data_IF_815396958204
#
_entry.id   IF_815396958204
#
_cell.length_a   1.000
_cell.length_b   1.000
_cell.length_c   1.000
_cell.angle_alpha   90.00
_cell.angle_beta   90.00
_cell.angle_gamma   90.00
#
_symmetry.space_group_name_H-M   'P 1'
#
loop_
_entity.id
_entity.type
_entity.pdbx_description
1 polymer ?
#
# COMPACT_ATOMS: atom_id res chain seq x y z
N UNK A 1 -8.47 -27.28 -16.39
CA UNK A 1 -9.46 -26.04 -16.35
C UNK A 1 -9.16 -25.35 -14.89
N UNK A 2 -9.13 -25.71 -13.56
CA UNK A 2 -8.55 -25.49 -12.65
C UNK A 2 -7.21 -24.73 -12.17
N UNK A 3 -6.49 -25.94 -12.66
CA UNK A 3 -5.03 -25.15 -12.76
C UNK A 3 -4.80 -23.92 -13.31
N UNK A 4 -5.22 -24.02 -14.73
CA UNK A 4 -5.91 -22.62 -15.87
C UNK A 4 -5.86 -21.44 -14.95
N UNK A 5 -7.03 -21.73 -14.19
CA UNK A 5 -7.42 -20.71 -13.03
C UNK A 5 -6.55 -19.95 -11.75
N UNK A 6 -6.21 -21.01 -11.11
CA UNK A 6 -4.97 -20.51 -10.37
C UNK A 6 -3.77 -20.09 -10.89
N UNK A 7 -3.37 -20.66 -11.95
CA UNK A 7 -1.84 -20.14 -12.86
C UNK A 7 -2.41 -18.56 -13.52
N UNK A 8 -3.22 -18.23 -13.70
CA UNK A 8 -4.01 -16.48 -14.10
C UNK A 8 -4.10 -16.03 -12.55
N UNK A 9 -4.65 -16.80 -11.47
CA UNK A 9 -4.34 -15.91 -10.52
C UNK A 9 -2.74 -15.20 -9.88
N UNK A 10 -2.21 -16.27 -10.34
CA UNK A 10 -0.69 -15.80 -10.28
C UNK A 10 -0.24 -15.17 -10.85
N UNK A 11 -0.80 -14.68 -11.60
CA UNK A 11 -0.36 -12.89 -12.69
C UNK A 11 -0.57 -12.17 -11.71
N UNK A 12 -1.79 -12.17 -11.02
CA UNK A 12 -2.24 -10.92 -10.46
C UNK A 12 -1.91 -11.03 -8.54
N UNK A 13 -0.94 -12.13 -8.48
CA UNK A 13 -0.35 -12.36 -7.11
C UNK A 13 -0.01 -11.21 -6.69
N UNK A 14 -0.57 -10.75 -5.18
CA UNK A 14 0.78 -9.68 -4.44
C UNK A 14 0.12 -8.08 -4.92
N UNK A 15 -0.64 -8.31 -6.11
CA UNK A 15 -1.18 -6.64 -6.33
C UNK A 15 -2.08 -6.17 -5.55
N UNK A 16 -1.80 -4.85 -4.99
CA UNK A 16 -2.49 -4.27 -4.17
C UNK A 16 -2.87 -2.95 -4.26
N UNK A 17 -3.94 -2.23 -4.14
CA UNK A 17 -3.97 -1.05 -4.33
C UNK A 17 -3.54 -0.24 -3.90
N UNK A 18 -3.00 1.03 -4.53
CA UNK A 18 -2.21 2.29 -4.34
C UNK A 18 -2.50 3.42 -4.42
N UNK A 19 -2.31 4.50 -3.89
CA UNK A 19 -2.69 6.05 -4.13
C UNK A 19 -1.56 6.81 -4.51
N UNK A 20 -0.96 6.87 -5.59
CA UNK A 20 0.37 7.42 -6.10
C UNK A 20 0.01 8.92 -5.86
N UNK A 21 1.15 9.54 -5.70
CA UNK A 21 1.09 11.15 -5.77
C UNK A 21 1.77 11.58 -6.91
N UNK A 22 1.16 12.35 -7.54
CA UNK A 22 0.96 13.09 -8.76
C UNK A 22 1.62 14.43 -8.55
N UNK A 23 1.76 14.73 -9.42
CA UNK A 23 1.74 16.57 -10.07
C UNK A 23 0.23 17.17 -10.60
N UNK A 24 0.17 18.37 -9.99
CA UNK A 24 -1.33 18.75 -10.92
C UNK A 24 -1.12 18.91 -12.28
N UNK A 25 -1.97 18.82 -12.53
CA UNK A 25 -2.63 19.13 -13.99
C UNK A 25 -2.59 20.56 -14.52
N UNK A 26 -2.37 20.93 -15.65
CA UNK A 26 -1.93 22.71 -15.87
C UNK A 26 -3.39 23.23 -15.90
N UNK A 27 -4.69 22.82 -16.65
CA UNK A 27 -5.97 23.05 -16.03
C UNK A 27 -6.74 23.37 -14.48
N UNK A 28 -6.03 22.28 -13.73
CA UNK A 28 -6.40 21.96 -12.00
C UNK A 28 -5.92 23.99 -11.71
N UNK A 29 -7.29 23.99 -10.89
CA UNK A 29 -6.84 25.35 -9.90
C UNK A 29 -6.24 24.77 -8.92
N UNK A 30 -4.96 25.72 -8.41
CA UNK A 30 -3.91 25.29 -7.05
C UNK A 30 -3.78 26.82 -6.35
N UNK A 31 -5.16 27.61 -6.81
CA UNK A 31 -5.04 28.80 -5.78
C UNK A 31 -5.11 28.53 -4.56
N UNK A 32 -4.66 29.36 -3.38
CA UNK A 32 -4.22 28.60 -2.19
C UNK A 32 -3.86 27.27 -1.57
N UNK A 33 -3.49 26.56 -2.54
CA UNK A 33 -2.75 25.21 -2.39
C UNK A 33 -1.80 25.11 -1.70
N UNK A 34 -0.63 26.03 -1.81
CA UNK A 34 1.05 26.45 -1.29
C UNK A 34 0.81 27.16 0.54
N UNK A 35 -0.07 27.89 0.05
CA UNK A 35 -0.51 29.11 0.90
C UNK A 35 -1.31 27.68 2.50
N UNK A 36 -2.11 27.44 2.13
CA UNK A 36 -2.83 25.82 3.20
C UNK A 36 -1.86 24.92 3.81
N UNK A 37 -1.25 24.61 2.93
CA UNK A 37 -0.02 23.42 2.73
C UNK A 37 1.25 23.71 3.96
N UNK A 38 1.49 25.52 3.62
CA UNK A 38 2.10 26.27 4.56
C UNK A 38 1.48 26.13 5.84
N UNK A 39 0.66 27.24 6.38
CA UNK A 39 -0.54 26.52 7.37
C UNK A 39 -0.43 25.47 7.87
N UNK A 40 -0.82 24.28 7.50
CA UNK A 40 -0.79 23.54 8.04
C UNK A 40 0.30 22.33 8.68
N UNK A 41 1.57 23.26 7.63
CA UNK A 41 2.66 22.36 8.61
C UNK A 41 3.16 23.59 9.60
N UNK A 42 3.16 24.65 9.31
CA UNK A 42 3.11 25.66 10.65
C UNK A 42 2.59 24.73 11.60
N UNK A 43 0.89 24.54 11.69
CA UNK A 43 0.06 24.38 12.68
C UNK A 43 1.00 22.97 13.46
N UNK A 44 1.35 22.14 12.51
CA UNK A 44 2.17 20.62 13.06
C UNK A 44 3.35 20.60 13.55
N UNK A 45 3.72 21.67 13.13
CA UNK A 45 5.07 21.97 13.82
C UNK A 45 4.92 22.82 15.11
N UNK A 46 4.21 23.67 15.57
CA UNK A 46 3.80 24.69 16.52
C UNK A 46 3.74 22.90 17.43
N UNK A 47 2.71 22.25 16.99
CA UNK A 47 2.52 21.19 17.99
C UNK A 47 3.85 20.65 18.62
N UNK A 48 4.36 19.73 17.58
CA UNK A 48 5.92 18.99 17.60
C UNK A 48 6.59 20.16 19.04
N UNK A 49 6.75 21.40 18.64
CA UNK A 49 7.07 22.10 19.88
C UNK A 49 6.46 22.17 21.12
N UNK A 50 5.32 21.59 21.28
CA UNK A 50 4.74 21.73 22.23
C UNK A 50 4.90 20.51 23.24
N UNK A 51 4.60 19.09 21.93
CA UNK A 51 4.83 17.92 22.77
C UNK A 51 6.31 17.99 22.85
N UNK A 52 7.85 18.50 22.45
CA UNK A 52 9.00 18.48 22.79
C UNK A 52 9.39 19.45 24.47
N UNK A 53 8.95 20.38 24.46
CA UNK A 53 8.53 21.05 25.67
C UNK A 53 8.23 20.13 27.08
N UNK A 54 6.88 19.30 26.80
CA UNK A 54 6.47 18.24 27.88
C UNK A 54 7.71 17.40 27.90
N UNK A 55 8.18 16.81 27.03
CA UNK A 55 8.72 15.97 27.05
C UNK A 55 10.29 16.05 27.76
N UNK A 56 10.44 17.56 27.55
CA UNK A 56 12.04 18.11 28.64
C UNK A 56 11.37 18.11 30.11
N UNK A 57 10.17 18.78 30.51
CA UNK A 57 9.77 18.68 31.60
C UNK A 57 10.06 17.35 32.14
N UNK A 58 9.98 15.62 31.41
CA UNK A 58 10.20 15.38 32.08
C UNK A 58 11.57 14.81 32.00
N UNK A 59 12.15 14.35 31.36
CA UNK A 59 13.86 15.04 31.68
C UNK A 59 14.29 15.48 32.57
N UNK A 60 14.11 16.81 32.90
CA UNK A 60 14.50 17.59 33.72
C UNK A 60 13.49 16.70 35.52
N UNK A 61 12.69 16.42 35.09
CA UNK A 61 11.89 15.98 36.76
C UNK A 61 12.87 14.84 36.78
N UNK A 62 12.79 13.81 36.06
CA UNK A 62 13.82 12.64 36.32
C UNK A 62 15.28 12.95 36.74
N UNK A 63 15.87 13.92 36.25
CA UNK A 63 17.21 14.25 36.62
C UNK A 63 17.22 14.63 38.35
N UNK A 64 15.98 15.18 38.88
CA UNK A 64 16.07 16.33 39.79
C UNK A 64 16.05 15.08 41.06
N UNK A 65 15.15 13.97 41.02
CA UNK A 65 14.55 12.69 41.37
C UNK A 65 15.55 11.61 41.60
N UNK A 66 16.97 11.27 42.45
CA UNK A 66 18.05 10.41 42.40
C UNK A 66 17.49 9.28 43.21
N UNK A 67 16.44 8.82 42.69
CA UNK A 67 15.84 8.10 43.90
C UNK A 67 14.79 6.97 42.97
N UNK A 68 15.24 6.05 42.40
CA UNK A 68 14.36 4.44 42.65
C UNK A 68 13.18 4.94 41.68
N UNK A 69 12.95 5.47 40.36
CA UNK A 69 11.76 5.47 39.67
C UNK A 69 11.29 4.14 39.77
N UNK A 70 9.96 4.21 39.94
CA UNK A 70 9.11 2.84 40.02
C UNK A 70 9.09 2.70 38.54
N UNK A 71 9.20 1.39 38.26
CA UNK A 71 8.93 0.71 36.27
C UNK A 71 6.84 1.26 36.56
N UNK A 72 7.06 2.12 35.59
CA UNK A 72 6.16 2.43 35.08
C UNK A 72 5.65 3.54 35.58
N UNK A 73 6.24 4.59 36.23
CA UNK A 73 6.07 6.05 36.20
C UNK A 73 6.82 6.80 34.94
N UNK A 74 5.84 7.24 33.75
CA UNK A 74 6.21 8.16 32.85
C UNK A 74 7.40 9.46 33.49
N UNK A 75 6.79 9.34 34.71
CA UNK A 75 7.25 11.00 34.67
C UNK A 75 5.83 12.52 34.29
N UNK A 76 5.15 11.66 34.05
CA UNK A 76 4.00 12.75 33.37
C UNK A 76 2.92 13.26 34.41
N UNK A 77 2.65 14.03 34.42
CA UNK A 77 1.15 13.81 35.50
C UNK A 77 -0.06 13.73 34.15
N UNK A 78 -1.24 13.64 35.02
CA UNK A 78 -2.36 13.35 33.90
C UNK A 78 -2.61 14.53 32.97
N UNK A 79 -2.65 15.65 33.60
CA UNK A 79 -2.67 17.15 32.80
C UNK A 79 -1.60 17.00 31.24
N UNK A 80 -0.23 16.27 31.88
CA UNK A 80 0.60 16.62 30.60
C UNK A 80 0.27 15.38 29.80
N UNK A 81 -0.11 14.28 30.10
CA UNK A 81 -0.49 12.80 29.34
C UNK A 81 -1.88 13.42 28.51
N UNK A 82 -2.88 14.13 28.93
CA UNK A 82 -3.80 14.11 27.95
C UNK A 82 -3.37 15.28 27.04
N UNK A 83 -2.87 16.81 27.85
CA UNK A 83 -2.26 17.27 26.68
C UNK A 83 -1.03 16.49 25.21
N UNK A 84 -0.48 15.65 25.75
CA UNK A 84 0.67 14.91 24.66
C UNK A 84 -0.42 14.09 23.42
N UNK A 85 -1.13 13.53 24.17
CA UNK A 85 -2.29 12.48 23.73
C UNK A 85 -3.28 13.31 22.58
N UNK A 86 -3.69 14.92 23.39
CA UNK A 86 -4.67 15.97 22.35
C UNK A 86 -3.56 16.54 21.13
N UNK A 87 -2.29 16.34 21.35
CA UNK A 87 -1.44 17.35 20.57
C UNK A 87 -1.26 16.21 19.45
N UNK A 88 -0.80 14.84 20.03
CA UNK A 88 -0.59 14.05 18.90
C UNK A 88 -2.02 13.90 17.99
N UNK A 89 -3.19 13.86 18.37
CA UNK A 89 -4.65 13.85 17.21
C UNK A 89 -4.53 15.00 16.54
N UNK A 90 -4.31 16.35 17.14
CA UNK A 90 -4.27 17.37 16.49
C UNK A 90 -3.56 17.41 14.90
N UNK A 91 -2.18 16.91 15.20
CA UNK A 91 -0.98 16.78 14.29
C UNK A 91 -1.35 15.77 13.22
N UNK A 92 -2.16 14.48 13.44
CA UNK A 92 -2.56 14.17 13.11
C UNK A 92 -4.02 14.18 12.06
N UNK A 93 -4.72 15.22 12.31
CA UNK A 93 -6.16 15.74 11.70
C UNK A 93 -5.06 16.88 10.65
N UNK A 94 -4.44 17.22 10.98
CA UNK A 94 -3.68 18.42 9.91
C UNK A 94 -3.20 17.75 8.69
N UNK A 95 -2.46 16.75 9.09
CA UNK A 95 -1.63 16.02 8.35
C UNK A 95 -2.73 15.00 7.23
N UNK A 96 -3.60 15.18 8.19
CA UNK A 96 -5.14 14.28 6.74
C UNK A 96 -5.27 15.09 5.80
N UNK A 97 -5.42 16.18 6.56
CA UNK A 97 -6.32 17.60 6.00
C UNK A 97 -5.36 18.02 5.00
N UNK A 98 -3.94 17.96 4.84
CA UNK A 98 -3.10 18.10 4.28
C UNK A 98 -3.04 17.28 3.25
N UNK A 99 -2.90 15.96 3.62
CA UNK A 99 -3.04 15.08 2.17
C UNK A 99 -4.79 14.93 1.37
N UNK A 100 -5.59 15.48 1.77
CA UNK A 100 -6.53 15.21 0.98
C UNK A 100 -6.81 16.59 0.08
N UNK A 101 -6.05 17.52 0.22
CA UNK A 101 -5.93 18.36 -0.94
C UNK A 101 -4.46 18.30 -1.94
N UNK A 102 -3.85 17.33 -1.99
CA UNK A 102 -2.94 16.73 -2.95
C UNK A 102 -3.07 15.92 -3.57
N UNK A 103 -2.62 16.37 -4.54
CA UNK A 103 -3.15 15.28 -6.17
C UNK A 103 -2.98 13.88 -6.19
N UNK A 104 -3.48 12.77 -5.95
CA UNK A 104 -3.64 11.61 -6.57
C UNK A 104 -3.99 10.93 -7.26
N UNK A 105 -3.21 9.75 -8.30
CA UNK A 105 -4.06 8.85 -8.63
C UNK A 105 -4.27 7.10 -8.34
N UNK A 106 -5.06 6.84 -8.58
CA UNK A 106 -5.62 5.58 -8.81
C UNK A 106 -4.54 4.45 -8.87
N UNK A 107 -4.18 3.43 -8.48
CA UNK A 107 -2.86 2.69 -9.23
C UNK A 107 -2.95 1.28 -8.24
N UNK A 108 -2.17 0.92 -8.78
CA UNK A 108 -1.64 -0.42 -7.96
C UNK A 108 0.05 -0.82 -8.25
N UNK A 109 -0.02 -1.33 -6.64
CA UNK A 109 1.43 -1.76 -6.62
C UNK A 109 1.65 -3.44 -6.36
N UNK A 110 2.60 -4.34 -6.88
CA UNK A 110 3.11 -5.10 -6.49
C UNK A 110 3.88 -5.49 -4.87
N UNK A 111 3.38 -6.29 -4.13
CA UNK A 111 4.51 -5.57 -2.95
C UNK A 111 3.26 -6.74 -1.76
N UNK A 112 3.88 -6.70 -0.42
CA UNK A 112 2.89 -7.35 0.81
C UNK A 112 1.93 -6.18 0.86
N UNK A 113 0.82 -7.65 1.45
CA UNK A 113 -0.60 -6.30 1.90
C UNK A 113 -0.23 -6.32 2.89
N UNK A 114 -0.56 -4.91 3.74
CA UNK A 114 -0.29 -3.73 4.55
C UNK A 114 -1.31 -3.71 5.10
N UNK A 115 -1.70 -4.14 6.28
CA UNK A 115 -2.60 -4.46 7.42
C UNK A 115 -2.63 -3.14 7.79
N UNK A 116 -3.79 -2.34 7.53
CA UNK A 116 -4.37 -1.04 8.66
C UNK A 116 -5.04 -0.93 9.69
N UNK A 117 -4.70 -0.87 10.42
CA UNK A 117 -5.57 -0.83 11.91
C UNK A 117 -6.48 0.18 11.81
N UNK A 118 -6.22 1.21 10.82
CA UNK A 118 -6.95 2.48 11.11
C UNK A 118 -6.47 2.70 9.35
N UNK A 119 -8.06 3.18 8.79
CA UNK A 119 -8.07 3.85 6.84
C UNK A 119 -7.54 5.43 7.94
N UNK A 120 -6.56 5.61 8.03
CA UNK A 120 -6.30 7.06 8.07
C UNK A 120 -5.50 7.38 7.34
N UNK A 121 -5.69 8.08 6.02
CA UNK A 121 -5.05 9.30 4.91
C UNK A 121 -4.95 7.49 3.94
N UNK A 122 -4.29 8.46 2.64
CA UNK A 122 -3.53 7.25 1.39
C UNK A 122 -3.34 6.18 1.43
N UNK A 123 -3.61 4.96 1.01
CA UNK A 123 -3.33 3.80 0.61
C UNK A 123 -1.87 4.16 -0.04
N UNK A 124 -0.71 4.02 0.54
CA UNK A 124 0.90 4.34 -0.35
C UNK A 124 1.50 2.94 -0.61
N UNK A 125 2.25 2.63 -1.81
CA UNK A 125 2.74 1.68 -2.04
C UNK A 125 3.53 1.28 -0.82
N UNK A 126 4.42 0.33 -0.56
CA UNK A 126 5.31 -0.07 0.56
C UNK A 126 6.50 0.85 0.33
N UNK A 127 6.70 1.78 1.49
CA UNK A 127 8.27 2.22 0.94
C UNK A 127 9.51 1.81 0.26
N UNK A 128 9.46 0.17 0.62
CA UNK A 128 10.59 -0.36 0.57
C UNK A 128 10.70 -1.71 -0.11
N UNK A 129 11.10 -2.10 -1.21
CA UNK A 129 10.84 -2.92 -2.35
C UNK A 129 10.88 -4.19 -1.31
N UNK A 130 10.03 -5.24 -1.53
CA UNK A 130 9.94 -6.71 -0.84
C UNK A 130 11.42 -7.47 -1.19
N UNK A 131 11.28 -7.95 -0.15
CA UNK A 131 12.92 -8.73 0.50
C UNK A 131 12.26 -9.93 1.76
N UNK A 132 12.30 -10.64 0.10
CA UNK A 132 12.06 -12.29 0.50
C UNK A 132 11.00 -12.99 -0.04
N UNK A 133 11.18 -14.25 0.01
CA UNK A 133 9.87 -14.96 -0.55
C UNK A 133 9.03 -15.27 0.76
N UNK A 134 9.64 -15.57 1.84
CA UNK A 134 8.72 -15.79 2.91
C UNK A 134 7.99 -14.74 3.10
N UNK A 135 7.56 -13.73 2.96
CA UNK A 135 6.51 -12.51 2.86
C UNK A 135 5.57 -12.27 1.72
N UNK A 136 5.73 -13.42 0.65
CA UNK A 136 4.96 -13.36 -0.50
C UNK A 136 3.87 -14.66 -0.48
N UNK A 137 2.52 -14.27 -0.89
CA UNK A 137 1.81 -15.64 -0.94
C UNK A 137 2.27 -16.57 -1.82
N UNK A 138 2.30 -17.67 -1.51
CA UNK A 138 2.84 -18.57 -2.28
C UNK A 138 1.63 -18.67 -3.70
N UNK A 139 2.44 -19.10 -4.67
CA UNK A 139 1.03 -19.44 -5.70
C UNK A 139 0.96 -20.40 -5.57
N UNK A 140 -0.37 -21.24 -5.07
CA UNK A 140 -0.71 -22.57 -5.25
C UNK A 140 -2.23 -22.66 -5.46
N UNK A 141 -2.67 -24.19 -6.04
CA UNK A 141 -4.20 -24.62 -6.47
C UNK A 141 -4.94 -24.30 -5.00
N UNK A 142 -5.43 -23.81 -4.06
CA UNK A 142 -5.93 -23.95 -3.02
C UNK A 142 -7.32 -25.47 -2.95
N UNK A 143 -7.12 -25.90 -2.03
CA UNK A 143 -8.21 -27.13 -1.98
C UNK A 143 -9.26 -26.78 -1.55
N UNK A 144 -10.17 -26.94 -1.91
CA UNK A 144 -11.94 -26.79 -1.78
C UNK A 144 -12.35 -25.06 -2.13
N UNK A 145 -10.95 -24.25 -2.71
CA UNK A 145 -11.14 -22.78 -2.51
C UNK A 145 -10.98 -22.47 -0.94
N UNK A 146 -10.16 -23.09 0.10
CA UNK A 146 -10.04 -22.93 1.20
C UNK A 146 -9.02 -22.32 0.98
N UNK A 147 -8.70 -20.80 1.46
CA UNK A 147 -7.24 -19.73 1.94
C UNK A 147 -6.01 -20.36 2.51
N UNK A 148 -6.50 -21.44 3.77
CA UNK A 148 -5.57 -21.93 4.62
C UNK A 148 -5.20 -24.03 3.91
N UNK A 149 -5.89 -24.05 3.40
CA UNK A 149 -5.79 -25.74 2.40
C UNK A 149 -4.53 -25.15 1.07
N UNK A 150 -3.47 -24.94 1.28
CA UNK A 150 -2.89 -24.94 0.26
C UNK A 150 -2.56 -26.00 -0.20
N UNK A 151 -2.70 -26.28 -1.44
CA UNK A 151 -2.60 -27.89 -2.41
C UNK A 151 -0.99 -27.65 -3.31
N UNK A 152 -1.30 -27.98 -4.81
CA UNK A 152 0.35 -28.04 -5.24
C UNK A 152 0.51 -26.44 -5.97
N UNK A 153 2.04 -26.46 -5.60
CA UNK A 153 2.24 -24.60 -6.43
C UNK A 153 1.90 -24.93 -7.98
N UNK A 154 1.49 -23.54 -8.28
CA UNK A 154 1.47 -23.33 -9.60
C UNK A 154 2.35 -22.14 -9.90
N UNK A 155 2.47 -21.42 -10.90
CA UNK A 155 3.41 -20.46 -12.14
C UNK A 155 2.50 -19.75 -12.54
N UNK A 156 2.84 -18.97 -13.15
CA UNK A 156 1.78 -17.76 -13.95
C UNK A 156 1.77 -18.71 -15.33
N UNK A 157 0.41 -18.21 -15.78
CA UNK A 157 0.28 -18.80 -17.12
C UNK A 157 -1.08 -18.46 -17.40
N UNK A 158 -0.98 -18.46 -18.76
CA UNK A 158 -2.69 -18.02 -19.76
C UNK A 158 -3.48 -19.23 -19.88
N UNK A 159 -4.67 -19.40 -20.88
CA UNK A 159 -5.62 -19.77 -20.86
C UNK A 159 -5.07 -21.00 -21.58
N UNK A 160 -4.60 -22.39 -20.68
CA UNK A 160 -3.74 -23.49 -21.84
C UNK A 160 -5.06 -23.87 -23.32
N UNK A 161 -5.82 -23.94 -22.94
CA UNK A 161 -6.60 -23.72 -24.22
C UNK A 161 -6.47 -23.10 -25.55
N UNK A 162 -5.98 -21.94 -24.94
CA UNK A 162 -5.74 -20.42 -26.27
C UNK A 162 -4.39 -20.97 -26.32
N UNK A 163 -3.28 -21.49 -25.66
CA UNK A 163 -2.26 -21.70 -25.99
C UNK A 163 -2.32 -22.71 -27.18
N UNK A 164 -3.33 -23.73 -27.60
CA UNK A 164 -3.22 -24.39 -28.38
C UNK A 164 -4.11 -24.47 -29.73
N UNK A 165 -4.87 -22.79 -29.75
CA UNK A 165 -5.14 -22.74 -30.45
C UNK A 165 -4.77 -21.53 -31.46
N UNK A 166 -4.60 -21.68 -32.68
CA UNK A 166 -4.08 -20.20 -33.75
C UNK A 166 -2.82 -20.45 -33.70
N UNK A 167 -1.60 -21.37 -32.99
CA UNK A 167 -0.19 -21.45 -33.19
C UNK A 167 0.01 -19.75 -32.67
N UNK A 168 -0.18 -19.98 -31.26
CA UNK A 168 0.51 -18.99 -30.53
C UNK A 168 1.44 -19.48 -29.72
N UNK A 169 2.72 -18.98 -29.34
CA UNK A 169 3.59 -19.12 -28.51
C UNK A 169 3.09 -19.03 -26.91
N UNK A 170 3.13 -20.39 -26.13
CA UNK A 170 2.86 -20.30 -25.02
C UNK A 170 3.74 -19.08 -24.12
N UNK A 171 2.74 -18.19 -23.56
CA UNK A 171 3.31 -16.73 -22.76
C UNK A 171 4.12 -17.18 -21.72
N UNK A 172 5.57 -16.49 -21.59
CA UNK A 172 6.31 -16.53 -20.85
C UNK A 172 6.39 -15.48 -19.81
N UNK A 173 6.02 -15.99 -18.74
CA UNK A 173 5.57 -15.18 -17.34
C UNK A 173 7.03 -14.38 -16.60
N UNK A 174 7.61 -13.55 -16.42
CA UNK A 174 8.61 -13.06 -15.58
C UNK A 174 8.65 -13.19 -14.03
N UNK A 175 9.55 -13.77 -13.87
CA UNK A 175 10.04 -13.98 -12.25
C UNK A 175 9.28 -13.16 -11.25
N UNK A 176 9.61 -11.68 -11.93
CA UNK A 176 9.55 -10.29 -11.61
C UNK A 176 7.76 -10.26 -11.33
N UNK A 177 7.33 -10.62 -10.14
CA UNK A 177 5.61 -10.51 -10.16
C UNK A 177 5.12 -8.51 -10.56
N UNK A 178 5.95 -8.09 -10.67
CA UNK A 178 5.39 -7.01 -10.88
C UNK A 178 5.14 -6.61 -12.36
N UNK A 179 6.02 -7.55 -13.37
CA UNK A 179 6.22 -7.41 -14.92
C UNK A 179 4.83 -8.50 -15.43
N UNK A 180 4.43 -9.35 -14.41
CA UNK A 180 3.14 -10.21 -15.01
C UNK A 180 2.06 -9.45 -15.77
N UNK A 181 1.75 -9.10 -14.89
CA UNK A 181 0.45 -7.85 -15.65
C UNK A 181 1.07 -7.50 -17.48
N UNK A 182 1.88 -7.09 -16.95
CA UNK A 182 2.43 -6.48 -18.43
C UNK A 182 2.45 -7.77 -19.77
N UNK A 183 3.26 -8.75 -19.02
CA UNK A 183 3.32 -9.52 -19.74
C UNK A 183 1.85 -10.21 -20.65
N UNK A 184 0.72 -10.23 -19.52
CA UNK A 184 -0.92 -10.31 -20.01
C UNK A 184 -1.35 -10.14 -20.58
N UNK A 185 -0.85 -8.75 -20.76
CA UNK A 185 -1.88 -7.31 -21.40
C UNK A 185 -1.13 -7.49 -22.74
N UNK A 186 0.10 -7.86 -23.04
CA UNK A 186 0.89 -7.72 -24.37
C UNK A 186 -0.22 -9.12 -24.99
N UNK A 187 -0.08 -10.37 -24.12
CA UNK A 187 -0.62 -11.61 -25.06
C UNK A 187 -2.15 -11.65 -25.23
N UNK A 188 -2.67 -10.63 -24.71
CA UNK A 188 -4.49 -10.05 -24.98
C UNK A 188 -4.37 -9.67 -25.83
N UNK A 189 -3.47 -8.35 -26.41
CA UNK A 189 -3.85 -7.84 -27.59
C UNK A 189 -2.54 -7.97 -29.14
N UNK A 190 -1.99 -9.43 -28.54
CA UNK A 190 -1.32 -9.78 -29.38
C UNK A 190 -2.42 -10.14 -30.98
N UNK A 191 -2.20 -9.91 -32.17
CA UNK A 191 -2.82 -10.38 -32.90
C UNK A 191 -2.89 -11.91 -33.51
N UNK A 192 -2.03 -12.67 -33.17
CA UNK A 192 -2.32 -14.14 -32.97
C UNK A 192 -3.14 -14.40 -32.44
N UNK A 193 -3.65 -13.39 -30.93
CA UNK A 193 -4.94 -14.19 -29.83
C UNK A 193 -6.22 -14.50 -30.22
N UNK A 194 -6.71 -15.45 -30.53
CA UNK A 194 -7.95 -15.98 -31.49
C UNK A 194 -8.98 -15.78 -30.23
N UNK A 195 -8.63 -15.31 -29.35
CA UNK A 195 -9.65 -15.38 -28.06
C UNK A 195 -10.13 -13.85 -27.93
N UNK A 196 -9.24 -12.80 -28.27
CA UNK A 196 -9.50 -11.45 -28.48
C UNK A 196 -10.73 -11.22 -28.96
N UNK A 197 -10.04 -11.27 -30.10
CA UNK A 197 -10.87 -10.79 -31.49
C UNK A 197 -12.51 -11.55 -31.28
N UNK A 198 -12.68 -13.13 -30.94
CA UNK A 198 -13.80 -13.57 -30.59
C UNK A 198 -14.88 -13.07 -29.37
N UNK A 199 -14.16 -12.69 -28.22
CA UNK A 199 -14.87 -12.05 -27.29
C UNK A 199 -15.31 -10.78 -27.56
N UNK A 200 -14.37 -9.57 -28.64
CA UNK A 200 -14.98 -8.16 -28.94
C UNK A 200 -15.86 -8.54 -29.87
N UNK A 201 -16.37 -9.67 -30.48
CA UNK A 201 -16.87 -9.81 -31.51
C UNK A 201 -18.70 -10.40 -30.93
N UNK A 202 -18.09 -10.99 -29.93
CA UNK A 202 -19.52 -11.61 -29.42
C UNK A 202 -20.15 -10.97 -28.25
N UNK A 203 -19.51 -9.78 -28.04
CA UNK A 203 -20.36 -8.49 -27.10
C UNK A 203 -21.30 -7.86 -27.64
#
# INVERSE_FOLDING_TARGET
PTRDYYRMMAVFSTTQFAEHDVTFLPSENRTHFKSSQKLLSAKINSYKKQQTQISQKIKSKRKTETGKAKVGDNGLDPGDEASKARLSKNMERHAIEGDRTKPFAHGVYTGKTIHRNNLKGRIQPAAKPWHGPEQIEKDAILTGGNVYAIGDPVTPGALSAAESLGGMKPVKFPDNKGKRRLALANWIVDEKNPLTARVIVNR
#
